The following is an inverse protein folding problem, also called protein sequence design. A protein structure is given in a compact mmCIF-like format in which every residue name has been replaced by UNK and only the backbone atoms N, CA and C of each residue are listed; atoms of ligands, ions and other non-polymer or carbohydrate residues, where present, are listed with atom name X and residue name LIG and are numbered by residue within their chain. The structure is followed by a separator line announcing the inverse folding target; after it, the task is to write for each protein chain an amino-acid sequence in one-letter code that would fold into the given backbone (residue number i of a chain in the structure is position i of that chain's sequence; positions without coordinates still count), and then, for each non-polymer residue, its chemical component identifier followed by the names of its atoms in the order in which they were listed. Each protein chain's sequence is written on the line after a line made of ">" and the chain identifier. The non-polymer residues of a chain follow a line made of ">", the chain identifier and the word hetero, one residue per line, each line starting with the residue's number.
data_IF_971126449849
#
_entry.id   IF_971126449849
#
_cell.length_a   1.000
_cell.length_b   1.000
_cell.length_c   1.000
_cell.angle_alpha   90.00
_cell.angle_beta   90.00
_cell.angle_gamma   90.00
#
_symmetry.space_group_name_H-M   'P 1'
#
loop_
_entity.id
_entity.type
_entity.pdbx_description
1 polymer ?
#
# COMPACT_ATOMS: atom_id res chain seq x y z
N UNK A 1 -8.34 4.66 -17.31
CA UNK A 1 -8.14 3.19 -17.69
C UNK A 1 -7.96 3.62 -15.73
N UNK A 2 -8.56 1.99 -15.17
CA UNK A 2 -8.67 2.09 -13.61
C UNK A 2 -7.72 2.03 -13.46
N UNK A 3 -7.17 2.81 -12.30
CA UNK A 3 -5.99 2.26 -11.40
C UNK A 3 -6.32 1.79 -10.08
N UNK A 4 -7.90 1.81 -9.29
CA UNK A 4 -7.99 0.55 -8.69
C UNK A 4 -9.22 -0.08 -9.46
N UNK A 5 -9.57 -1.38 -9.06
CA UNK A 5 -11.10 -1.73 -9.41
C UNK A 5 -11.24 -2.97 -8.09
N UNK A 6 -12.49 -2.45 -7.89
CA UNK A 6 -13.12 -3.43 -6.33
C UNK A 6 -14.33 -3.97 -6.91
N UNK A 7 -14.50 -5.23 -6.87
CA UNK A 7 -15.52 -6.16 -7.26
C UNK A 7 -16.43 -6.84 -6.30
N UNK A 8 -17.30 -6.41 -5.22
CA UNK A 8 -18.23 -7.43 -4.45
C UNK A 8 -17.25 -7.83 -3.62
N UNK A 9 -16.76 -7.09 -3.23
CA UNK A 9 -15.28 -7.06 -1.96
C UNK A 9 -16.03 -7.14 -0.63
N UNK A 10 -15.59 -8.55 0.28
CA UNK A 10 -16.26 -9.10 1.79
C UNK A 10 -14.57 -9.20 2.42
N UNK A 11 -14.51 -9.18 3.21
CA UNK A 11 -13.44 -9.46 4.09
C UNK A 11 -13.93 -9.25 5.47
N UNK A 12 -13.61 -10.75 6.66
CA UNK A 12 -14.18 -10.76 7.59
C UNK A 12 -12.68 -11.28 8.09
N UNK A 13 -12.36 -11.01 9.30
CA UNK A 13 -10.95 -11.27 9.70
C UNK A 13 -11.04 -12.89 10.49
N UNK A 14 -10.44 -13.96 10.78
CA UNK A 14 -10.10 -14.71 11.63
C UNK A 14 -10.89 -14.59 13.34
N UNK A 15 -11.34 -15.65 13.61
CA UNK A 15 -11.90 -15.15 15.11
C UNK A 15 -13.22 -13.87 15.17
N UNK A 16 -13.81 -12.94 14.38
CA UNK A 16 -14.21 -12.13 14.17
C UNK A 16 -15.78 -12.47 13.89
N UNK A 17 -16.82 -11.93 14.53
CA UNK A 17 -18.11 -12.55 14.19
C UNK A 17 -18.64 -11.82 12.87
N UNK A 18 -18.32 -10.21 12.97
CA UNK A 18 -18.61 -9.21 12.12
C UNK A 18 -17.80 -9.26 10.80
N UNK A 19 -18.75 -8.98 9.74
CA UNK A 19 -17.30 -8.75 8.57
C UNK A 19 -17.09 -7.28 8.57
N UNK A 20 -15.60 -7.19 8.48
CA UNK A 20 -15.19 -5.41 8.30
C UNK A 20 -15.72 -5.01 6.70
N UNK A 21 -15.55 -5.85 5.50
CA UNK A 21 -15.72 -5.43 4.17
C UNK A 21 -17.24 -6.02 3.70
N UNK A 22 -18.08 -5.30 3.26
CA UNK A 22 -19.58 -5.84 2.84
C UNK A 22 -19.68 -5.57 1.42
N UNK A 23 -19.64 -6.76 0.43
CA UNK A 23 -20.14 -6.14 -1.00
C UNK A 23 -20.02 -4.91 -1.64
N UNK A 24 -18.27 -4.15 -1.14
CA UNK A 24 -17.80 -3.67 -1.62
C UNK A 24 -17.69 -3.27 -2.91
N UNK A 25 -17.85 -2.17 -3.47
CA UNK A 25 -17.80 -1.68 -5.41
C UNK A 25 -17.17 -0.54 -5.24
N UNK A 26 -16.33 -0.35 -6.08
CA UNK A 26 -15.17 0.83 -5.94
C UNK A 26 -14.51 0.72 -7.20
N UNK A 27 -14.44 2.13 -8.07
CA UNK A 27 -13.65 2.50 -9.69
C UNK A 27 -12.98 3.70 -8.95
N UNK A 28 -11.79 3.34 -9.30
CA UNK A 28 -10.54 4.81 -9.00
C UNK A 28 -9.96 4.62 -10.59
N UNK A 29 -10.21 6.00 -11.32
CA UNK A 29 -9.43 6.31 -12.16
C UNK A 29 -8.11 6.89 -12.03
N UNK A 30 -6.90 6.75 -13.15
CA UNK A 30 -5.73 7.15 -13.00
C UNK A 30 -6.01 8.44 -12.71
N UNK A 31 -5.35 9.40 -12.10
CA UNK A 31 -4.81 10.79 -12.00
C UNK A 31 -6.14 11.13 -10.91
N UNK A 32 -7.29 10.65 -10.49
CA UNK A 32 -8.52 10.72 -9.15
C UNK A 32 -7.25 10.91 -7.64
N UNK A 33 -7.72 11.79 -7.54
CA UNK A 33 -7.56 11.91 -5.83
C UNK A 33 -8.76 12.02 -5.07
N UNK A 34 -9.18 10.45 -4.23
CA UNK A 34 -10.20 10.04 -3.74
C UNK A 34 -9.72 10.09 -2.14
N UNK A 35 -11.12 10.56 -1.43
CA UNK A 35 -11.39 10.80 0.02
C UNK A 35 -11.83 9.82 0.75
N UNK A 36 -11.38 8.72 1.23
CA UNK A 36 -12.09 7.92 1.67
C UNK A 36 -12.60 8.00 3.38
N UNK A 37 -14.00 8.43 2.96
CA UNK A 37 -14.48 9.21 4.85
C UNK A 37 -15.13 7.90 5.55
N UNK A 38 -15.24 7.99 6.70
CA UNK A 38 -16.14 7.49 7.85
C UNK A 38 -15.58 7.09 8.75
N UNK A 39 -16.64 7.01 10.29
CA UNK A 39 -15.99 6.82 11.73
C UNK A 39 -15.38 5.51 11.49
N UNK A 40 -14.32 5.82 12.86
CA UNK A 40 -13.35 4.28 13.28
C UNK A 40 -14.74 3.37 13.30
N UNK A 41 -13.92 2.26 12.91
CA UNK A 41 -13.97 0.91 12.63
C UNK A 41 -15.16 0.90 11.70
N UNK A 42 -15.51 1.79 10.56
CA UNK A 42 -16.45 1.35 9.35
C UNK A 42 -15.37 0.51 8.02
N UNK A 43 -13.90 -0.13 8.71
CA UNK A 43 -13.40 -0.79 7.08
C UNK A 43 -12.43 -0.11 6.69
N UNK A 44 -12.39 1.34 6.89
CA UNK A 44 -11.60 2.05 5.71
C UNK A 44 -9.94 1.45 5.68
N UNK A 45 -9.52 1.27 6.97
CA UNK A 45 -7.62 0.47 6.98
C UNK A 45 -7.94 -1.08 6.37
N UNK A 46 -8.76 -1.47 6.70
CA UNK A 46 -8.90 -2.87 5.87
C UNK A 46 -9.26 -2.82 4.07
N UNK A 47 -10.26 -1.75 4.16
CA UNK A 47 -10.01 -1.62 2.54
C UNK A 47 -8.84 -1.15 2.06
N UNK A 48 -8.00 -0.38 2.67
CA UNK A 48 -6.43 0.00 2.45
C UNK A 48 -5.71 -1.19 2.38
N UNK A 49 -6.06 -2.26 3.35
CA UNK A 49 -4.81 -3.57 3.29
C UNK A 49 -5.75 -4.70 2.18
N UNK A 50 -7.08 -4.64 1.57
CA UNK A 50 -7.12 -4.91 0.17
C UNK A 50 -6.47 -4.64 -0.99
N UNK A 51 -6.01 -3.42 -0.80
CA UNK A 51 -5.94 -2.41 -1.83
C UNK A 51 -4.24 -2.77 -2.26
N UNK A 52 -3.65 -2.48 -0.58
CA UNK A 52 -1.98 -3.23 -1.13
C UNK A 52 -1.19 -4.18 -0.82
N UNK A 53 -2.34 -5.08 -1.00
CA UNK A 53 -2.34 -6.57 -1.03
C UNK A 53 -1.83 -7.12 0.44
N UNK A 54 -1.77 -6.18 1.28
CA UNK A 54 -1.90 -7.30 2.83
C UNK A 54 -2.93 -8.26 3.38
N UNK A 55 -3.96 -7.46 2.65
CA UNK A 55 -5.44 -9.01 2.59
C UNK A 55 -5.15 -9.24 0.73
N UNK A 56 -5.41 -10.40 0.54
CA UNK A 56 -5.25 -11.16 1.21
C UNK A 56 -3.70 -12.19 2.06
N UNK A 57 -2.61 -11.79 1.64
CA UNK A 57 -2.11 -12.38 1.93
C UNK A 57 -1.11 -12.22 3.01
N UNK A 58 -1.26 -11.65 4.14
CA UNK A 58 -0.68 -11.12 5.53
C UNK A 58 -1.45 -11.46 6.49
N UNK A 59 -2.99 -11.16 6.55
CA UNK A 59 -4.04 -11.25 7.47
C UNK A 59 -5.06 -12.22 7.29
N UNK A 60 -4.77 -13.54 7.98
CA UNK A 60 -6.02 -14.27 7.96
C UNK A 60 -7.42 -14.12 8.12
N UNK A 61 -8.57 -14.17 7.44
CA UNK A 61 -9.67 -14.39 7.47
C UNK A 61 -10.62 -15.05 6.27
N UNK A 62 -12.09 -14.40 5.82
CA UNK A 62 -12.73 -15.20 4.82
C UNK A 62 -12.61 -13.93 3.87
N UNK A 63 -12.14 -13.61 2.94
CA UNK A 63 -12.08 -13.12 1.67
C UNK A 63 -12.99 -13.50 0.68
N UNK A 64 -13.85 -13.05 -0.41
CA UNK A 64 -14.20 -12.53 -1.70
C UNK A 64 -14.61 -12.06 -2.36
N UNK A 65 -14.80 -11.95 -3.56
CA UNK A 65 -14.25 -10.64 -4.57
C UNK A 65 -13.33 -10.66 -5.17
N UNK A 66 -13.05 -9.69 -6.11
CA UNK A 66 -12.04 -8.93 -6.63
C UNK A 66 -11.77 -7.52 -6.20
N UNK A 67 -10.29 -7.62 -6.43
CA UNK A 67 -9.39 -6.33 -5.98
C UNK A 67 -8.52 -6.29 -7.21
N UNK A 68 -8.62 -5.32 -7.84
CA UNK A 68 -7.09 -4.79 -9.32
C UNK A 68 -6.32 -4.02 -9.08
N UNK A 69 -5.45 -3.87 -9.26
CA UNK A 69 -5.17 -2.36 -9.04
C UNK A 69 -3.70 -1.99 -9.97
N UNK A 70 -3.68 -1.26 -10.97
CA UNK A 70 -3.06 -0.84 -12.53
C UNK A 70 -3.27 -2.07 -13.32
N UNK A 71 -4.10 -2.97 -13.45
CA UNK A 71 -4.72 -4.20 -13.82
C UNK A 71 -4.13 -5.34 -13.08
N UNK A 72 -3.29 -5.54 -12.40
CA UNK A 72 -2.96 -6.68 -11.85
C UNK A 72 -4.30 -6.94 -10.43
N UNK A 73 -4.34 -8.12 -10.56
CA UNK A 73 -5.25 -8.76 -9.60
C UNK A 73 -4.74 -8.91 -8.32
N UNK A 74 -5.28 -8.74 -7.50
CA UNK A 74 -3.83 -8.27 -6.00
C UNK A 74 -4.28 -10.10 -5.16
N UNK A 75 -5.28 -10.56 -5.48
CA UNK A 75 -4.81 -12.03 -4.52
C UNK A 75 -4.24 -13.14 -5.83
N UNK A 76 -3.59 -12.95 -6.89
CA UNK A 76 -3.42 -13.44 -7.67
C UNK A 76 -1.36 -12.82 -8.03
N UNK A 77 -1.12 -12.16 -7.44
CA UNK A 77 0.18 -10.89 -7.38
C UNK A 77 0.85 -11.14 -5.93
N UNK A 78 1.76 -11.50 -6.38
CA UNK A 78 3.06 -11.05 -5.11
C UNK A 78 3.18 -9.89 -5.01
N UNK A 79 3.11 -10.05 -3.23
CA UNK A 79 3.45 -8.49 -2.47
C UNK A 79 4.62 -7.50 -2.91
N UNK A 80 6.05 -8.23 -3.96
CA UNK A 80 6.80 -7.49 -4.56
C UNK A 80 6.49 -6.83 -5.66
N UNK A 81 5.77 -7.57 -6.06
CA UNK A 81 4.94 -6.63 -7.41
C UNK A 81 3.83 -5.49 -7.40
N UNK A 82 3.04 -6.20 -6.05
CA UNK A 82 1.98 -5.16 -5.82
C UNK A 82 2.99 -3.75 -5.03
N UNK A 83 3.82 -4.07 -4.37
CA UNK A 83 4.78 -2.79 -3.38
C UNK A 83 5.75 -2.42 -4.72
N UNK A 84 5.50 -2.41 -5.95
CA UNK A 84 5.59 -1.45 -6.90
C UNK A 84 4.60 -0.49 -8.03
N UNK A 85 3.89 -0.92 -7.63
CA UNK A 85 2.80 -0.20 -7.75
C UNK A 85 1.58 0.53 -6.81
N UNK A 86 1.61 0.03 -5.59
CA UNK A 86 1.08 0.62 -4.35
C UNK A 86 2.12 0.87 -3.25
N UNK A 87 2.17 2.36 -3.15
CA UNK A 87 2.45 2.35 -1.63
C UNK A 87 2.02 2.82 -0.71
N UNK A 88 2.61 2.56 0.59
CA UNK A 88 1.31 3.50 1.80
C UNK A 88 2.02 4.03 2.89
N UNK A 89 1.59 5.24 3.21
CA UNK A 89 1.88 6.05 4.15
C UNK A 89 0.88 5.66 4.96
N UNK A 90 1.91 5.18 6.72
CA UNK A 90 1.51 4.89 7.85
C UNK A 90 0.47 5.98 8.48
N UNK A 91 -0.16 6.12 9.26
CA UNK A 91 -1.00 6.73 10.59
C UNK A 91 0.17 6.91 11.61
N UNK A 92 1.18 6.26 12.16
CA UNK A 92 2.01 6.14 13.20
C UNK A 92 3.03 6.57 12.67
N UNK A 93 4.07 6.90 12.36
CA UNK A 93 5.53 7.43 11.73
C UNK A 93 6.52 6.85 12.04
N UNK A 94 6.34 6.17 13.45
CA UNK A 94 7.34 5.56 14.63
C UNK A 94 7.27 4.05 13.56
N UNK A 95 6.15 3.70 13.42
CA UNK A 95 5.88 2.37 13.10
C UNK A 95 6.44 2.14 11.47
N UNK A 96 7.06 3.13 11.17
CA UNK A 96 7.00 3.03 9.42
C UNK A 96 8.51 3.24 9.17
N UNK A 97 9.16 3.71 9.67
CA UNK A 97 10.59 3.79 9.81
C UNK A 97 11.13 2.85 10.40
N UNK A 98 12.33 2.08 9.37
CA UNK A 98 13.04 1.17 9.42
C UNK A 98 14.11 0.68 9.84
N UNK A 99 15.06 2.28 9.76
CA UNK A 99 16.04 3.24 9.91
C UNK A 99 16.77 4.45 10.32
N UNK A 100 17.52 4.39 11.24
CA UNK A 100 17.87 5.11 11.95
C UNK A 100 18.50 7.05 11.22
N UNK A 101 18.80 6.16 9.86
CA UNK A 101 19.95 7.25 9.32
C UNK A 101 18.64 7.54 7.82
N UNK A 102 17.93 9.02 7.33
CA UNK A 102 17.25 9.05 6.29
C UNK A 102 17.30 8.39 5.20
N UNK A 103 18.45 8.61 4.77
CA UNK A 103 19.25 8.43 3.37
C UNK A 103 18.85 6.69 3.38
N UNK A 104 19.56 5.99 4.43
CA UNK A 104 19.41 4.57 4.15
C UNK A 104 17.99 4.08 4.59
N UNK A 105 17.25 4.91 5.33
CA UNK A 105 15.09 4.45 5.19
C UNK A 105 14.46 4.70 4.21
N UNK A 106 15.04 6.10 3.23
CA UNK A 106 14.63 5.55 1.67
C UNK A 106 14.88 4.96 1.16
N UNK A 107 16.04 4.62 1.30
CA UNK A 107 17.14 3.50 0.48
C UNK A 107 16.18 2.20 0.53
N UNK A 108 15.76 1.56 1.70
CA UNK A 108 15.53 0.46 1.69
C UNK A 108 14.64 -0.38 1.06
N UNK A 109 13.20 0.35 -0.15
CA UNK A 109 12.92 -0.35 -0.63
C UNK A 109 13.49 -0.53 -1.78
N UNK A 110 14.12 0.24 -2.11
CA UNK A 110 15.27 0.20 -3.42
C UNK A 110 16.22 -0.87 -3.28
N UNK A 111 16.78 -1.04 -2.50
CA UNK A 111 17.82 -1.63 -1.87
C UNK A 111 16.66 -3.48 -1.82
N UNK A 112 15.68 -3.68 -1.90
CA UNK A 112 14.84 -4.96 -1.56
C UNK A 112 14.86 -5.33 -3.12
N UNK A 113 14.54 -3.95 -4.46
CA UNK A 113 14.48 -4.67 -5.60
C UNK A 113 15.89 -4.82 -6.34
N UNK A 114 16.84 -5.19 -5.33
CA UNK A 114 18.38 -5.18 -5.86
C UNK A 114 18.90 -4.76 -7.09
N UNK A 115 18.33 -2.87 -6.87
CA UNK A 115 18.81 -2.07 -7.73
C UNK A 115 20.95 -1.70 -7.42
N UNK A 116 21.86 -1.79 -8.10
CA UNK A 116 22.70 -1.41 -8.17
C UNK A 116 22.98 0.30 -7.02
N UNK A 117 24.04 -0.18 -6.39
CA UNK A 117 24.67 1.41 -5.49
C UNK A 117 24.13 2.63 -6.09
N UNK A 118 24.68 3.00 -7.15
CA UNK A 118 24.76 4.22 -7.76
C UNK A 118 23.14 4.65 -8.33
N UNK A 119 22.40 3.83 -8.91
CA UNK A 119 20.94 3.85 -8.94
C UNK A 119 20.52 4.43 -7.54
N UNK A 120 20.88 4.07 -6.62
CA UNK A 120 19.52 3.71 -5.28
C UNK A 120 20.67 5.08 -4.86
N UNK A 121 21.77 5.83 -4.78
CA UNK A 121 21.60 6.99 -4.21
C UNK A 121 21.35 8.08 -4.90
N UNK A 122 20.90 7.91 -6.33
CA UNK A 122 20.88 8.73 -7.28
C UNK A 122 19.25 9.10 -6.70
N UNK A 123 18.08 7.65 -7.02
CA UNK A 123 16.94 8.12 -6.70
C UNK A 123 16.32 8.60 -4.88
N UNK A 124 17.43 8.22 -4.02
CA UNK A 124 17.41 8.82 -3.11
C UNK A 124 17.71 9.98 -3.01
N UNK A 125 18.54 11.10 -3.61
CA UNK A 125 18.76 12.13 -3.37
C UNK A 125 17.40 12.54 -4.50
N UNK A 126 17.29 12.63 -5.61
CA UNK A 126 16.15 12.94 -6.29
C UNK A 126 14.67 12.71 -5.56
N UNK A 127 14.08 11.25 -4.64
CA UNK A 127 12.85 11.64 -3.12
C UNK A 127 13.19 12.83 -2.76
N UNK A 128 14.31 13.16 -1.94
CA UNK A 128 14.53 13.57 -0.94
C UNK A 128 14.39 14.90 -1.15
N UNK A 129 15.27 15.42 -1.87
CA UNK A 129 15.10 16.88 -3.15
C UNK A 129 13.27 17.29 -3.21
N UNK A 130 12.99 15.88 -4.06
CA UNK A 130 11.10 15.87 -4.30
C UNK A 130 10.19 16.56 -2.91
N UNK A 131 11.03 16.04 -1.90
CA UNK A 131 9.95 16.18 -0.30
C UNK A 131 10.59 17.61 0.24
N UNK A 132 11.64 17.80 -0.35
CA UNK A 132 12.21 19.27 0.12
C UNK A 132 13.21 19.31 1.85
N UNK A 133 13.53 17.98 1.40
CA UNK A 133 14.00 17.76 2.65
C UNK A 133 15.39 16.81 2.44
N UNK A 134 16.05 17.04 1.28
CA UNK A 134 17.43 16.97 1.21
C UNK A 134 18.78 17.19 2.14
N UNK A 135 18.11 18.16 3.06
CA UNK A 135 19.06 18.82 4.37
C UNK A 135 19.03 17.40 5.22
N UNK A 136 17.63 16.66 5.11
CA UNK A 136 18.00 15.75 6.14
C UNK A 136 18.63 14.26 5.80
N UNK A 137 19.14 14.58 5.22
CA UNK A 137 20.05 12.69 4.27
C UNK A 137 20.44 11.98 5.41
N UNK A 138 21.47 12.74 6.25
CA UNK A 138 22.44 11.97 7.11
C UNK A 138 22.22 12.23 8.53
#
# INVERSE_FOLDING_TARGET
>A
MAAIEIRNLYFRYAGRSEPALRGINLRIEEGEAVLLAGRSGSGKSTLLKCINGLIPHRYAGEYSGEVYVKGLRVADARLSQLSQVVGTVLQEVGKQLVLPVVSDDVAFGLCNQCLDLETVKQRVDQALARMGVLHLKD
#
